data_IF_912467193370
#
_entry.id   IF_912467193370
#
_cell.length_a   1.000
_cell.length_b   1.000
_cell.length_c   1.000
_cell.angle_alpha   90.00
_cell.angle_beta   90.00
_cell.angle_gamma   90.00
#
_symmetry.space_group_name_H-M   'P 1'
#
loop_
_entity.id
_entity.type
_entity.pdbx_description
1 polymer ?
#
# COMPACT_ATOMS: atom_id res chain seq x y z
N UNK A 1 29.19 3.96 -38.36
CA UNK A 1 29.50 4.69 -37.80
C UNK A 1 29.35 5.03 -36.58
N UNK A 2 29.35 3.89 -35.52
CA UNK A 2 28.73 4.18 -34.49
C UNK A 2 30.15 5.18 -33.43
N UNK A 3 29.13 6.40 -32.81
CA UNK A 3 29.72 7.27 -31.94
C UNK A 3 29.68 6.28 -30.84
N UNK A 4 31.02 6.15 -29.91
CA UNK A 4 31.55 5.70 -29.09
C UNK A 4 31.06 6.68 -27.39
N UNK A 5 30.29 7.37 -27.46
CA UNK A 5 30.14 8.10 -26.37
C UNK A 5 28.72 7.90 -26.22
N UNK A 6 27.82 7.50 -27.00
CA UNK A 6 26.22 7.21 -26.64
C UNK A 6 26.10 5.93 -25.63
N UNK A 7 27.18 4.93 -25.59
CA UNK A 7 27.24 4.09 -25.09
C UNK A 7 27.40 4.16 -23.25
N UNK A 8 28.59 5.38 -23.24
CA UNK A 8 29.11 5.24 -22.18
C UNK A 8 28.41 6.88 -21.15
N UNK A 9 27.51 7.62 -21.95
CA UNK A 9 26.11 7.84 -21.67
C UNK A 9 24.68 7.31 -21.02
N UNK A 10 25.04 6.63 -21.63
CA UNK A 10 23.93 5.33 -21.09
C UNK A 10 24.26 4.67 -19.84
N UNK A 11 25.52 3.97 -20.13
CA UNK A 11 26.10 3.72 -18.77
C UNK A 11 25.92 3.99 -17.50
N UNK A 12 26.61 5.73 -17.27
CA UNK A 12 26.53 7.10 -16.07
C UNK A 12 24.97 6.50 -15.63
N UNK A 13 23.80 6.97 -17.04
CA UNK A 13 22.61 6.91 -16.44
C UNK A 13 22.24 6.11 -15.97
N UNK A 14 22.26 4.77 -16.26
CA UNK A 14 21.59 3.61 -15.58
C UNK A 14 22.58 3.55 -13.98
N UNK A 15 23.60 3.34 -13.94
CA UNK A 15 24.60 3.71 -12.69
C UNK A 15 23.96 5.17 -11.81
N UNK A 16 24.03 6.05 -12.45
CA UNK A 16 23.35 6.86 -11.52
C UNK A 16 21.79 7.23 -11.31
N UNK A 17 20.80 6.57 -11.97
CA UNK A 17 19.31 5.77 -11.69
C UNK A 17 19.51 4.77 -10.72
N UNK A 18 20.49 4.02 -11.16
CA UNK A 18 20.37 2.92 -9.94
C UNK A 18 20.76 3.54 -8.61
N UNK A 19 21.91 4.50 -8.29
CA UNK A 19 22.43 4.73 -7.31
C UNK A 19 21.45 5.39 -6.34
N UNK A 20 20.31 6.33 -7.29
CA UNK A 20 19.20 7.30 -7.19
C UNK A 20 18.32 5.99 -5.93
N UNK A 21 18.21 4.95 -6.96
CA UNK A 21 16.80 3.81 -6.70
C UNK A 21 17.31 3.25 -5.12
N UNK A 22 18.56 2.81 -5.39
CA UNK A 22 19.44 2.04 -4.15
C UNK A 22 19.57 3.11 -2.93
N UNK A 23 20.11 4.22 -2.97
CA UNK A 23 19.95 5.40 -1.66
C UNK A 23 18.83 5.23 -1.40
N UNK A 24 17.50 5.67 -1.78
CA UNK A 24 16.31 6.00 -1.65
C UNK A 24 15.88 4.92 -0.64
N UNK A 25 16.28 3.11 -1.59
CA UNK A 25 15.93 2.22 -0.52
C UNK A 25 16.21 1.93 0.84
N UNK A 26 18.02 2.28 1.02
CA UNK A 26 18.57 2.70 1.80
C UNK A 26 17.99 3.45 2.89
N UNK A 27 17.85 4.29 2.81
CA UNK A 27 17.38 5.64 3.58
C UNK A 27 16.03 4.66 4.15
N UNK A 28 14.88 4.44 3.19
CA UNK A 28 13.68 4.08 3.53
C UNK A 28 13.58 3.05 4.64
N UNK A 29 14.75 1.88 4.27
CA UNK A 29 15.03 1.02 5.26
C UNK A 29 15.27 0.78 6.75
N UNK A 30 16.60 2.73 6.76
CA UNK A 30 16.97 2.97 7.84
C UNK A 30 15.93 3.85 8.77
N UNK A 31 14.96 4.82 8.03
CA UNK A 31 14.34 5.45 8.64
C UNK A 31 13.11 4.18 8.78
N UNK A 32 12.99 3.24 8.40
CA UNK A 32 12.09 2.20 8.93
C UNK A 32 12.28 1.38 9.89
N UNK A 33 13.63 1.26 10.34
CA UNK A 33 14.22 0.73 12.11
C UNK A 33 14.17 1.52 12.95
N UNK A 34 14.92 3.20 12.76
CA UNK A 34 14.59 4.03 13.12
C UNK A 34 12.71 4.60 13.96
N UNK A 35 11.57 4.74 12.95
CA UNK A 35 10.53 5.04 13.82
C UNK A 35 10.11 3.51 14.43
N UNK A 36 10.29 2.59 13.80
CA UNK A 36 10.32 1.42 14.94
C UNK A 36 11.05 1.02 15.83
N UNK A 37 12.34 1.36 15.91
CA UNK A 37 13.01 1.48 17.61
C UNK A 37 11.82 2.74 18.67
N UNK A 38 11.32 3.46 17.72
CA UNK A 38 11.03 4.80 18.68
C UNK A 38 9.64 4.25 19.12
N UNK A 39 8.86 3.38 18.06
CA UNK A 39 7.62 2.76 18.54
C UNK A 39 7.93 2.06 19.53
N UNK A 40 8.51 1.04 19.59
CA UNK A 40 9.08 -0.26 20.59
C UNK A 40 9.54 0.50 21.92
N UNK A 41 10.49 1.39 21.98
CA UNK A 41 11.12 2.00 23.14
C UNK A 41 10.03 2.64 23.70
N UNK A 42 8.93 3.53 22.72
CA UNK A 42 7.81 4.35 23.68
C UNK A 42 6.49 3.44 24.53
N UNK A 43 6.06 2.20 23.56
CA UNK A 43 5.08 1.38 24.11
C UNK A 43 5.57 0.44 24.73
N UNK A 44 6.84 -0.08 24.23
CA UNK A 44 7.13 -1.47 25.52
C UNK A 44 7.03 -2.42 24.47
N UNK A 45 7.48 -3.87 25.08
CA UNK A 45 7.08 -5.32 24.00
C UNK A 45 5.87 -5.33 23.54
N UNK A 46 4.87 -5.58 25.32
CA UNK A 46 3.35 -6.27 24.75
C UNK A 46 2.49 -5.51 23.85
N UNK A 47 2.60 -3.75 24.01
CA UNK A 47 1.84 -2.75 23.75
C UNK A 47 2.21 -2.74 22.33
N UNK A 48 3.05 -3.06 21.59
CA UNK A 48 4.05 -2.95 20.91
C UNK A 48 3.58 -4.36 19.91
N UNK A 49 3.20 -5.04 20.38
CA UNK A 49 2.61 -6.41 19.93
C UNK A 49 0.98 -6.35 20.15
N UNK A 50 0.57 -5.26 20.98
CA UNK A 50 -1.13 -4.74 20.41
C UNK A 50 -0.99 -4.37 19.32
N UNK A 51 -0.39 -3.32 18.83
CA UNK A 51 0.20 -2.64 17.50
C UNK A 51 0.26 -3.17 16.32
N UNK A 52 1.44 -4.14 16.49
CA UNK A 52 1.55 -5.17 15.17
C UNK A 52 0.41 -6.24 14.86
N UNK A 53 -0.20 -6.55 15.83
CA UNK A 53 -1.64 -7.13 15.74
C UNK A 53 -2.72 -6.44 15.29
N UNK A 54 -2.85 -5.13 15.33
CA UNK A 54 -3.99 -4.81 15.00
C UNK A 54 -3.25 -4.10 13.16
N UNK A 55 -1.96 -3.75 13.02
CA UNK A 55 -1.81 -3.58 11.91
C UNK A 55 -1.53 -4.75 10.70
N UNK A 56 -1.47 -5.45 10.94
CA UNK A 56 -1.32 -6.94 10.71
C UNK A 56 -2.46 -7.41 10.10
N UNK A 57 -3.50 -7.85 11.28
CA UNK A 57 -4.74 -8.08 10.99
C UNK A 57 -5.30 -6.55 9.57
N UNK A 58 -5.13 -5.58 9.81
CA UNK A 58 -5.57 -4.55 9.05
C UNK A 58 -5.01 -4.92 7.57
N UNK A 59 -3.57 -5.31 7.55
CA UNK A 59 -2.69 -5.55 6.56
C UNK A 59 -3.44 -7.05 5.90
N UNK A 60 -3.83 -7.80 6.44
CA UNK A 60 -4.31 -9.19 5.88
C UNK A 60 -5.71 -9.18 5.18
N UNK A 61 -6.51 -7.82 6.06
CA UNK A 61 -8.30 -7.96 5.44
C UNK A 61 -8.02 -7.10 4.28
N UNK A 62 -7.18 -6.17 4.30
CA UNK A 62 -6.45 -5.19 3.01
C UNK A 62 -6.32 -6.28 1.80
N UNK A 63 -4.98 -7.14 2.02
CA UNK A 63 -4.62 -8.13 0.87
C UNK A 63 -5.72 -9.08 0.27
N UNK A 64 -6.64 -9.53 1.36
CA UNK A 64 -7.89 -10.62 0.96
C UNK A 64 -8.65 -9.50 -0.07
N UNK A 65 -8.75 -8.35 0.25
CA UNK A 65 -10.21 -8.16 0.14
C UNK A 65 -9.37 -7.01 -1.65
N UNK A 66 -8.55 -6.39 -1.31
CA UNK A 66 -8.26 -5.52 -2.64
C UNK A 66 -7.96 -6.15 -3.63
N UNK A 67 -8.32 -5.58 -4.83
CA UNK A 67 -7.92 -5.65 -5.78
C UNK A 67 -6.77 -5.34 -6.65
N UNK A 68 -5.80 -6.05 -7.27
CA UNK A 68 -4.62 -5.55 -8.14
C UNK A 68 -4.92 -4.72 -9.73
N UNK A 69 -6.29 -3.21 -9.38
CA UNK A 69 -6.72 -2.93 -10.33
C UNK A 69 -5.51 -2.15 -11.34
N UNK A 70 -4.66 -1.57 -10.56
CA UNK A 70 -3.77 -1.03 -11.41
C UNK A 70 -3.13 -2.00 -12.39
N UNK A 71 -3.10 -3.12 -12.37
CA UNK A 71 -2.84 -4.40 -13.70
C UNK A 71 -4.19 -4.39 -15.03
N UNK A 72 -5.07 -3.91 -14.79
CA UNK A 72 -6.23 -3.95 -15.32
C UNK A 72 -6.41 -2.34 -16.08
N UNK A 73 -5.72 -1.37 -15.74
CA UNK A 73 -5.48 -0.03 -16.13
C UNK A 73 -4.30 0.26 -16.87
N UNK A 74 -3.28 -0.66 -16.79
CA UNK A 74 -2.39 -0.89 -17.44
C UNK A 74 -2.39 -1.47 -19.01
N UNK A 75 -2.75 -2.63 -18.67
CA UNK A 75 -3.16 -3.76 -19.86
C UNK A 75 -4.90 -3.34 -20.95
N UNK A 76 -5.58 -2.81 -20.00
CA UNK A 76 -6.35 -2.53 -21.02
C UNK A 76 -6.38 -0.93 -21.69
N UNK A 77 -6.47 -0.21 -20.55
CA UNK A 77 -5.98 1.65 -21.11
C UNK A 77 -4.73 1.63 -21.74
N UNK A 78 -4.00 0.34 -22.05
CA UNK A 78 -3.05 1.00 -22.95
C UNK A 78 -3.59 0.71 -24.66
N UNK A 79 -4.51 -0.35 -24.62
CA UNK A 79 -5.49 -0.43 -25.86
C UNK A 79 -6.10 0.78 -26.06
N UNK A 80 -6.96 1.08 -25.33
CA UNK A 80 -7.91 2.38 -25.64
C UNK A 80 -7.07 3.90 -25.73
N UNK A 81 -5.53 3.57 -24.94
CA UNK A 81 -4.89 4.89 -25.04
C UNK A 81 -4.24 4.87 -26.60
N UNK A 82 -3.71 3.96 -27.05
CA UNK A 82 -3.56 3.95 -28.43
C UNK A 82 -3.91 3.99 -29.42
N UNK A 83 -5.82 4.05 -29.69
CA UNK A 83 -6.50 4.10 -30.18
C UNK A 83 -7.34 5.31 -30.20
N UNK A 84 -6.63 6.25 -29.23
CA UNK A 84 -7.00 7.91 -28.73
C UNK A 84 -8.19 7.80 -28.18
N UNK A 85 -8.97 6.89 -27.69
CA UNK A 85 -9.73 6.83 -26.85
C UNK A 85 -10.05 6.98 -25.54
N UNK A 86 -9.88 8.49 -25.04
CA UNK A 86 -10.03 8.48 -23.82
C UNK A 86 -11.18 8.40 -23.13
N UNK A 87 -12.61 8.05 -23.96
CA UNK A 87 -13.53 7.71 -23.01
C UNK A 87 -13.83 6.64 -22.55
N UNK A 88 -13.61 5.42 -23.64
CA UNK A 88 -13.43 4.00 -22.87
C UNK A 88 -12.05 3.98 -22.02
N UNK A 89 -11.03 4.51 -21.50
CA UNK A 89 -10.23 4.87 -21.01
C UNK A 89 -10.59 5.21 -19.78
N UNK A 90 -11.83 6.49 -19.38
CA UNK A 90 -12.07 6.23 -18.56
C UNK A 90 -13.15 6.10 -17.87
N UNK A 91 -13.75 4.69 -18.68
CA UNK A 91 -14.62 3.73 -18.43
C UNK A 91 -14.01 2.74 -17.95
N UNK A 92 -12.58 2.12 -18.02
CA UNK A 92 -11.66 1.60 -17.65
C UNK A 92 -11.62 2.12 -16.13
N UNK A 93 -10.85 3.01 -16.14
CA UNK A 93 -10.71 3.56 -14.56
C UNK A 93 -11.39 3.58 -13.49
N UNK A 94 -12.89 4.28 -14.26
CA UNK A 94 -14.13 4.31 -13.04
C UNK A 94 -14.73 3.07 -12.65
N UNK A 95 -14.42 1.90 -13.64
CA UNK A 95 -14.76 0.35 -13.46
C UNK A 95 -13.58 -0.36 -12.57
N UNK A 96 -12.22 0.22 -12.21
CA UNK A 96 -11.14 0.08 -11.22
C UNK A 96 -11.97 0.76 -10.12
N UNK A 97 -11.60 1.75 -10.07
CA UNK A 97 -11.93 2.80 -8.98
C UNK A 97 -13.47 1.82 -7.92
N UNK A 98 -14.81 1.47 -8.81
CA UNK A 98 -15.64 1.00 -8.34
C UNK A 98 -15.05 -0.35 -7.43
N UNK A 99 -14.81 -1.50 -8.43
CA UNK A 99 -13.93 -2.51 -7.49
C UNK A 99 -13.15 -1.88 -6.20
N UNK A 100 -12.59 -1.07 -6.60
CA UNK A 100 -11.68 -0.70 -5.18
C UNK A 100 -12.46 -0.49 -3.95
N UNK A 101 -13.30 0.53 -4.27
CA UNK A 101 -14.28 1.24 -3.33
C UNK A 101 -15.31 0.01 -2.74
N UNK A 102 -15.65 -1.11 -3.74
CA UNK A 102 -16.25 -2.33 -3.16
C UNK A 102 -15.50 -2.88 -2.27
N UNK A 103 -14.51 -3.14 -2.70
CA UNK A 103 -13.17 -4.16 -1.97
C UNK A 103 -13.04 -3.29 -0.79
N UNK A 104 -13.33 -1.67 -0.31
CA UNK A 104 -12.74 -0.99 0.70
C UNK A 104 -14.11 -1.37 1.34
N UNK A 105 -15.45 -1.32 0.99
CA UNK A 105 -16.36 -1.57 1.83
C UNK A 105 -16.61 -3.06 2.79
N UNK A 106 -16.26 -3.77 1.39
CA UNK A 106 -16.32 -5.47 2.49
C UNK A 106 -15.21 -5.48 3.14
N UNK A 107 -13.55 -5.05 3.02
CA UNK A 107 -12.64 -5.46 4.02
C UNK A 107 -13.22 -4.80 5.55
N UNK A 108 -13.63 -3.38 5.22
CA UNK A 108 -14.15 -2.71 6.28
C UNK A 108 -15.60 -3.58 7.33
N UNK A 109 -16.22 -3.95 6.73
CA UNK A 109 -17.40 -4.77 7.37
C UNK A 109 -16.71 -6.13 7.81
N UNK A 110 -15.36 -7.00 7.14
CA UNK A 110 -14.93 -8.16 7.48
C UNK A 110 -13.98 -7.54 9.08
N UNK A 111 -13.22 -6.30 8.84
CA UNK A 111 -12.52 -5.58 9.92
C UNK A 111 -13.35 -5.38 11.00
N UNK A 112 -15.22 -5.10 10.84
CA UNK A 112 -15.78 -4.76 12.06
C UNK A 112 -16.21 -6.28 12.53
N UNK A 113 -16.94 -7.59 11.87
CA UNK A 113 -17.30 -8.56 12.42
C UNK A 113 -15.70 -9.25 13.51
N UNK A 114 -14.42 -9.05 12.77
CA UNK A 114 -13.14 -9.62 13.04
C UNK A 114 -13.12 -9.13 14.47
N UNK A 115 -13.25 -7.89 14.44
CA UNK A 115 -13.19 -7.09 15.52
C UNK A 115 -14.11 -7.06 17.05
N UNK A 116 -15.55 -7.16 16.50
CA UNK A 116 -16.22 -7.57 17.22
C UNK A 116 -16.74 -8.88 17.97
N UNK A 117 -16.21 -9.51 16.90
CA UNK A 117 -16.47 -11.50 16.97
C UNK A 117 -14.91 -11.86 18.10
N UNK A 118 -13.91 -11.16 18.06
CA UNK A 118 -12.58 -11.71 17.96
C UNK A 118 -11.78 -10.62 18.75
N UNK A 119 -12.31 -9.82 19.47
CA UNK A 119 -11.16 -8.66 19.70
C UNK A 119 -10.59 -8.81 21.12
N UNK A 120 -11.14 -9.82 21.95
CA UNK A 120 -10.33 -10.64 22.54
C UNK A 120 -9.18 -11.66 22.49
N UNK A 121 -9.04 -11.72 21.17
CA UNK A 121 -8.38 -12.88 20.94
C UNK A 121 -6.77 -11.72 20.53
N UNK A 122 -6.88 -10.92 20.03
CA UNK A 122 -6.15 -9.41 20.06
C UNK A 122 -5.73 -8.85 21.25
N UNK A 123 -6.30 -9.46 22.36
CA UNK A 123 -5.96 -9.00 24.02
C UNK A 123 -5.77 -7.80 23.92
N UNK A 124 -6.87 -6.67 22.95
CA UNK A 124 -6.72 -5.39 23.12
C UNK A 124 -7.60 -4.93 24.45
N UNK A 125 -6.89 -3.75 24.61
CA UNK A 125 -7.72 -2.94 25.78
C UNK A 125 -8.83 -2.68 26.05
N UNK A 126 -9.34 -2.91 26.70
CA UNK A 126 -10.96 -2.15 26.58
C UNK A 126 -11.54 -1.37 26.22
N UNK A 127 -11.97 -0.90 25.39
CA UNK A 127 -12.36 0.67 24.50
C UNK A 127 -11.63 0.58 22.99
N UNK A 128 -10.30 -0.26 23.45
CA UNK A 128 -9.76 0.03 21.91
C UNK A 128 -10.23 -0.27 20.43
N UNK A 129 -11.37 -1.36 20.92
CA UNK A 129 -11.95 -1.85 19.22
C UNK A 129 -12.60 -0.77 18.50
N UNK A 130 -13.06 0.12 18.76
CA UNK A 130 -13.38 1.09 17.92
C UNK A 130 -12.05 1.73 17.49
N UNK A 131 -11.09 2.05 18.03
CA UNK A 131 -10.15 3.20 17.30
C UNK A 131 -8.75 1.72 16.07
N UNK A 132 -8.83 0.52 16.53
CA UNK A 132 -8.58 -0.70 15.58
C UNK A 132 -9.49 -0.43 14.66
N UNK A 133 -10.80 -0.58 14.87
CA UNK A 133 -11.51 -0.56 13.63
C UNK A 133 -11.39 0.52 12.59
N UNK A 134 -11.64 1.86 13.44
CA UNK A 134 -11.31 3.21 12.33
C UNK A 134 -9.71 2.73 11.69
N UNK A 135 -8.59 2.49 12.50
CA UNK A 135 -7.29 2.20 11.03
C UNK A 135 -7.86 0.96 10.45
N UNK A 136 -8.24 0.12 10.54
CA UNK A 136 -8.62 -1.19 9.72
C UNK A 136 -9.43 -0.47 8.51
N UNK A 137 -10.37 0.52 8.56
CA UNK A 137 -11.15 1.38 7.84
C UNK A 137 -10.52 2.46 7.16
N UNK A 138 -9.11 3.21 7.50
CA UNK A 138 -8.41 3.87 7.00
C UNK A 138 -7.44 3.18 6.19
N UNK A 139 -7.13 2.10 6.48
CA UNK A 139 -6.36 1.07 5.61
C UNK A 139 -7.01 0.99 4.19
N UNK A 140 -8.22 0.56 4.33
CA UNK A 140 -8.80 0.18 2.99
C UNK A 140 -9.56 1.35 2.42
N UNK A 141 -9.42 2.47 2.45
CA UNK A 141 -10.25 3.59 2.10
C UNK A 141 -8.76 4.31 1.48
N UNK A 142 -7.08 3.75 1.99
CA UNK A 142 -6.17 4.48 1.16
C UNK A 142 -6.18 3.22 -0.20
N UNK A 143 -6.44 3.66 -1.21
CA UNK A 143 -6.72 3.34 -2.03
C UNK A 143 -5.70 3.52 -3.13
N UNK A 144 -4.26 2.94 -3.71
CA UNK A 144 -3.54 3.17 -4.40
C UNK A 144 -3.59 2.24 -5.41
N UNK A 145 -4.01 1.36 -5.78
CA UNK A 145 -3.96 -0.03 -7.09
C UNK A 145 -4.18 1.56 -8.07
N UNK A 146 -5.34 2.05 -8.50
CA UNK A 146 -5.95 2.68 -9.55
C UNK A 146 -4.68 3.98 -9.85
N UNK A 147 -4.42 4.74 -9.09
CA UNK A 147 -3.78 5.97 -9.47
C UNK A 147 -2.64 5.35 -9.68
N UNK A 148 -1.89 4.11 -9.27
CA UNK A 148 -0.58 3.02 -9.73
C UNK A 148 -0.72 2.90 -10.68
N UNK A 149 -2.06 2.67 -11.11
CA UNK A 149 -2.14 2.09 -12.98
C UNK A 149 -2.00 3.38 -13.56
N UNK A 150 -2.68 4.44 -13.66
CA UNK A 150 -2.27 5.65 -13.98
C UNK A 150 -1.23 5.78 -13.93
N UNK A 151 -0.30 5.62 -13.24
CA UNK A 151 1.13 6.68 -13.19
C UNK A 151 2.15 5.63 -14.26
N UNK A 152 1.48 4.43 -14.09
CA UNK A 152 2.23 3.26 -14.82
C UNK A 152 1.99 3.17 -16.40
N UNK A 153 0.74 3.92 -16.59
CA UNK A 153 -0.10 3.87 -18.14
C UNK A 153 0.65 4.77 -19.14
N UNK A 154 1.22 5.76 -17.94
CA UNK A 154 1.69 7.02 -18.68
C UNK A 154 3.56 7.15 -18.53
N UNK A 155 4.03 6.08 -18.30
CA UNK A 155 5.14 6.14 -18.33
C UNK A 155 6.02 6.85 -16.81
N UNK A 156 4.81 7.24 -15.49
CA UNK A 156 5.77 8.32 -14.80
C UNK A 156 6.12 7.45 -14.06
N UNK A 157 7.38 6.82 -13.95
CA UNK A 157 8.03 5.96 -12.37
C UNK A 157 8.31 6.74 -11.79
N UNK A 158 9.18 7.75 -11.97
CA UNK A 158 9.45 8.89 -11.20
C UNK A 158 8.46 9.20 -10.13
N UNK A 159 7.57 9.77 -10.64
CA UNK A 159 6.12 10.05 -9.87
C UNK A 159 5.68 9.38 -8.83
N UNK A 160 5.60 7.75 -9.11
CA UNK A 160 5.28 7.26 -8.46
C UNK A 160 5.99 6.83 -7.13
N UNK A 161 7.53 6.34 -7.43
CA UNK A 161 8.62 6.03 -6.67
C UNK A 161 8.55 7.37 -5.84
N UNK A 162 8.16 8.61 -6.28
CA UNK A 162 8.51 10.29 -4.94
C UNK A 162 7.16 10.02 -4.53
N UNK A 163 6.30 9.38 -4.82
CA UNK A 163 5.17 9.10 -3.34
C UNK A 163 5.25 8.10 -2.84
N UNK A 164 5.87 6.61 -3.34
CA UNK A 164 6.35 5.99 -2.21
C UNK A 164 7.08 6.46 -1.14
N UNK A 165 8.06 7.20 -1.38
CA UNK A 165 9.10 7.63 0.01
C UNK A 165 7.93 8.65 1.15
N UNK A 166 6.99 9.14 0.67
CA UNK A 166 6.23 9.80 1.48
C UNK A 166 5.74 8.64 2.74
N UNK A 167 6.00 7.22 2.15
CA UNK A 167 5.65 6.27 3.67
C UNK A 167 6.75 6.26 4.93
N UNK A 168 7.65 5.62 4.45
CA UNK A 168 9.18 5.53 5.67
C UNK A 168 9.13 7.13 6.09
N UNK A 169 8.75 8.27 5.72
CA UNK A 169 9.22 10.10 5.57
C UNK A 169 7.86 10.10 6.41
N UNK A 170 6.65 9.88 6.38
CA UNK A 170 5.34 10.14 6.94
C UNK A 170 5.19 9.41 8.21
N UNK A 171 5.73 8.21 8.13
CA UNK A 171 5.91 7.08 9.64
C UNK A 171 6.91 7.75 10.28
N UNK A 172 7.59 7.76 9.98
CA UNK A 172 9.09 8.79 10.70
C UNK A 172 8.33 9.89 11.30
N UNK A 173 7.80 10.99 10.59
CA UNK A 173 7.60 12.66 11.08
C UNK A 173 6.39 12.01 12.43
N UNK A 174 5.69 11.11 12.05
CA UNK A 174 4.32 10.45 12.85
C UNK A 174 4.72 9.96 14.06
N UNK A 175 5.71 9.41 14.11
CA UNK A 175 6.09 8.62 15.09
C UNK A 175 6.92 9.60 16.03
N UNK A 176 7.53 10.23 15.79
CA UNK A 176 7.81 11.57 16.29
C UNK A 176 7.15 12.47 17.10
N UNK A 177 5.64 12.64 16.11
CA UNK A 177 4.95 13.49 16.30
C UNK A 177 4.01 13.01 17.50
N UNK A 178 4.23 11.38 17.39
CA UNK A 178 2.71 10.29 18.75
C UNK A 178 3.95 10.29 20.10
N UNK A 179 4.71 10.33 19.79
CA UNK A 179 6.06 10.08 20.85
C UNK A 179 5.79 11.58 21.84
N UNK A 180 5.54 12.58 21.10
CA UNK A 180 5.10 14.41 22.31
C UNK A 180 4.04 14.35 21.95
N UNK A 181 3.21 14.43 21.44
CA UNK A 181 1.62 14.38 21.52
C UNK A 181 0.88 13.69 22.33
N UNK A 182 1.01 11.96 21.74
CA UNK A 182 0.15 11.12 22.52
C UNK A 182 1.29 9.42 21.97
N UNK A 183 1.87 8.79 23.44
CA UNK A 183 2.70 8.14 23.60
C UNK A 183 1.75 6.92 23.45
N UNK A 184 0.73 6.94 22.73
CA UNK A 184 0.04 5.47 22.69
C UNK A 184 -0.16 4.41 21.71
N UNK A 185 -0.61 3.35 21.75
CA UNK A 185 -0.92 2.45 20.60
C UNK A 185 -1.98 3.64 19.75
N UNK A 186 -3.05 3.93 19.99
CA UNK A 186 -3.99 5.07 19.13
C UNK A 186 -2.93 6.17 18.87
N UNK A 187 -2.49 6.45 19.09
CA UNK A 187 -1.52 8.10 18.22
C UNK A 187 -0.21 7.23 17.67
N UNK A 188 0.16 6.19 17.71
CA UNK A 188 0.99 5.40 16.53
C UNK A 188 0.41 5.19 15.27
N UNK A 189 -1.22 4.13 15.68
CA UNK A 189 -1.75 3.79 14.67
C UNK A 189 -2.61 5.09 14.26
N UNK A 190 -2.68 6.37 14.28
CA UNK A 190 -3.17 7.81 13.64
C UNK A 190 -1.72 8.11 13.24
N UNK A 191 -0.92 7.77 13.51
CA UNK A 191 0.44 8.52 12.43
C UNK A 191 0.93 7.48 11.38
N UNK A 192 0.69 6.06 11.88
CA UNK A 192 0.33 5.02 10.91
C UNK A 192 -0.20 5.43 9.48
N UNK A 193 -1.71 5.59 9.75
CA UNK A 193 -3.02 5.93 8.95
C UNK A 193 -2.78 6.91 8.39
N UNK A 194 -2.44 8.43 8.98
CA UNK A 194 -2.14 9.29 8.35
C UNK A 194 -1.25 9.36 7.52
N UNK A 195 -0.02 8.55 7.67
CA UNK A 195 1.02 8.83 6.43
C UNK A 195 0.74 7.59 5.31
N UNK A 196 -0.04 6.82 5.38
CA UNK A 196 -0.72 5.98 4.61
C UNK A 196 -1.72 6.88 3.46
N UNK A 197 -2.62 7.63 4.14
CA UNK A 197 -3.72 8.23 3.95
C UNK A 197 -2.87 9.53 2.94
N UNK A 198 -1.12 10.37 3.38
CA UNK A 198 -0.93 11.03 2.84
C UNK A 198 -0.47 10.37 1.41
N UNK A 199 -0.20 8.94 1.40
CA UNK A 199 1.14 8.62 0.51
C UNK A 199 -0.55 8.52 -0.99
N UNK A 200 -1.56 8.00 -0.07
CA UNK A 200 -2.76 7.78 -1.23
C UNK A 200 -3.11 9.29 -1.99
N UNK A 201 -3.37 10.04 -1.31
CA UNK A 201 -3.58 11.60 -1.59
C UNK A 201 -2.76 11.54 -2.73
N UNK A 202 -1.12 11.44 -2.52
CA UNK A 202 -0.38 12.01 -3.48
C UNK A 202 -0.16 10.82 -4.67
N UNK A 203 -0.78 10.08 -4.61
CA UNK A 203 -0.49 9.17 -6.06
C UNK A 203 -2.17 9.24 -6.48
N UNK A 204 -3.44 10.06 -5.63
CA UNK A 204 -4.04 10.49 -6.72
C UNK A 204 -3.84 11.91 -7.37
N UNK A 205 -3.07 13.02 -6.49
CA UNK A 205 -2.87 14.22 -6.73
C UNK A 205 -1.91 14.14 -8.35
N UNK A 206 -0.97 13.21 -8.34
CA UNK A 206 0.09 13.01 -9.15
C UNK A 206 -0.91 11.93 -10.64
N UNK A 207 -1.48 11.16 -10.39
CA UNK A 207 -2.15 10.60 -11.39
C UNK A 207 -3.43 11.39 -11.85
N UNK A 208 -3.83 12.33 -11.06
CA UNK A 208 -5.28 13.47 -11.90
C UNK A 208 -4.22 14.04 -12.55
N UNK A 209 -3.21 14.77 -12.30
CA UNK A 209 -2.23 15.84 -12.85
C UNK A 209 -1.73 15.29 -14.42
N UNK A 210 -1.18 13.88 -14.05
CA UNK A 210 -0.59 13.10 -15.43
C UNK A 210 -1.87 12.62 -16.40
N UNK A 211 -3.13 12.80 -15.72
CA UNK A 211 -3.78 12.13 -16.62
C UNK A 211 -5.36 13.48 -17.15
N UNK A 212 -4.72 14.53 -16.76
CA UNK A 212 -5.86 15.69 -17.44
C UNK A 212 -5.48 15.59 -18.96
N UNK A 213 -6.05 15.94 -19.79
CA UNK A 213 -6.60 15.79 -21.37
C UNK A 213 -6.24 14.71 -22.17
N UNK A 214 -5.81 14.06 -21.29
CA UNK A 214 -5.75 12.79 -22.25
C UNK A 214 -6.99 11.86 -21.40
N UNK A 215 -7.74 11.73 -20.29
CA UNK A 215 -8.61 11.02 -19.70
C UNK A 215 -9.45 11.25 -20.00
N UNK A 216 -10.80 11.04 -20.93
CA UNK A 216 -11.91 11.21 -21.39
C UNK A 216 -13.16 12.08 -20.17
N UNK A 217 -13.97 12.74 -20.63
CA UNK A 217 -15.19 13.08 -19.62
C UNK A 217 -15.77 11.83 -18.71
N UNK A 218 -15.10 12.23 -17.18
CA UNK A 218 -15.88 11.51 -16.28
C UNK A 218 -16.74 11.26 -16.28
N UNK A 219 -17.78 11.46 -17.25
CA UNK A 219 -19.72 11.46 -17.28
C UNK A 219 -19.59 10.60 -18.62
N UNK A 220 -18.61 10.04 -19.58
CA UNK A 220 -19.00 9.46 -20.56
C UNK A 220 -19.16 7.92 -20.35
N UNK A 221 -20.52 7.42 -20.39
CA UNK A 221 -20.87 6.02 -20.19
C UNK A 221 -20.87 5.31 -19.10
N UNK A 222 -21.24 4.12 -18.43
CA UNK A 222 -21.40 3.78 -17.12
C UNK A 222 -20.03 3.33 -16.78
N UNK A 223 -19.61 3.03 -15.77
CA UNK A 223 -18.68 2.06 -15.53
C UNK A 223 -18.25 0.92 -15.98
N UNK A 224 -19.86 0.49 -15.96
CA UNK A 224 -20.34 -1.18 -16.10
C UNK A 224 -19.54 -1.54 -17.54
N UNK A 225 -20.03 -0.49 -18.51
CA UNK A 225 -19.66 -0.67 -19.87
C UNK A 225 -18.48 -1.08 -20.37
N UNK A 226 -17.01 -0.70 -19.17
CA UNK A 226 -15.85 -1.33 -19.55
C UNK A 226 -15.59 -2.84 -19.40
N UNK A 227 -16.90 -3.57 -18.91
CA UNK A 227 -16.40 -5.05 -19.24
C UNK A 227 -16.92 -5.35 -20.46
N UNK A 228 -18.04 -4.83 -21.15
CA UNK A 228 -18.75 -5.25 -22.42
C UNK A 228 -17.47 -5.41 -23.38
N UNK A 229 -16.82 -3.62 -23.47
CA UNK A 229 -15.92 -3.29 -24.07
C UNK A 229 -14.78 -3.89 -24.07
N UNK A 230 -14.25 -4.94 -22.96
CA UNK A 230 -13.12 -5.24 -22.80
C UNK A 230 -13.29 -7.00 -22.45
N UNK A 231 -13.68 -7.64 -22.92
CA UNK A 231 -13.40 -9.06 -22.98
C UNK A 231 -12.54 -9.68 -22.38
N UNK A 232 -12.72 -10.73 -21.59
CA UNK A 232 -11.94 -11.06 -20.12
C UNK A 232 -11.22 -10.05 -18.90
N UNK A 233 -11.84 -9.09 -18.61
CA UNK A 233 -11.45 -8.25 -17.59
C UNK A 233 -11.47 -9.17 -16.28
N UNK A 234 -12.91 -9.30 -16.15
CA UNK A 234 -13.36 -9.80 -14.85
C UNK A 234 -11.97 -11.49 -14.62
N UNK A 235 -12.11 -12.02 -15.68
CA UNK A 235 -11.06 -13.25 -15.32
C UNK A 235 -9.57 -12.66 -15.11
N UNK A 236 -8.95 -11.85 -15.58
CA UNK A 236 -7.75 -11.80 -15.54
C UNK A 236 -8.01 -10.50 -13.88
N UNK A 237 -8.79 -10.14 -13.65
CA UNK A 237 -8.67 -9.67 -12.08
C UNK A 237 -9.01 -10.12 -11.31
N UNK A 238 -9.39 -11.70 -11.23
CA UNK A 238 -9.65 -12.86 -10.27
C UNK A 238 -8.14 -13.14 -10.33
N UNK A 239 -7.45 -13.46 -11.35
CA UNK A 239 -6.43 -14.47 -11.76
C UNK A 239 -5.34 -13.75 -10.58
N UNK A 240 -5.06 -12.13 -11.16
CA UNK A 240 -3.99 -11.67 -10.48
C UNK A 240 -4.16 -11.15 -9.52
N UNK A 241 -5.39 -10.90 -8.63
CA UNK A 241 -5.98 -10.89 -7.38
C UNK A 241 -5.58 -12.19 -6.20
N UNK A 242 -6.05 -13.18 -6.60
CA UNK A 242 -5.52 -15.14 -6.37
C UNK A 242 -4.02 -14.83 -6.23
N UNK A 243 -3.53 -14.41 -7.21
CA UNK A 243 -1.87 -14.64 -7.18
C UNK A 243 -1.09 -13.75 -6.44
N UNK A 244 -2.03 -12.71 -6.19
CA UNK A 244 -0.59 -11.32 -5.33
C UNK A 244 -1.41 -11.70 -3.72
N UNK A 245 -2.64 -12.26 -3.89
CA UNK A 245 -2.93 -12.37 -2.72
C UNK A 245 -2.30 -13.73 -2.06
N UNK A 246 -1.98 -14.96 -2.47
CA UNK A 246 -1.29 -15.87 -1.96
C UNK A 246 0.00 -15.48 -1.87
N UNK A 247 0.79 -14.86 -2.88
CA UNK A 247 2.07 -14.36 -2.44
C UNK A 247 2.27 -13.32 -1.32
N UNK A 248 1.30 -12.55 -0.49
CA UNK A 248 1.71 -11.80 -0.05
C UNK A 248 0.53 -11.60 1.52
N UNK A 249 0.52 -12.64 1.28
CA UNK A 249 -0.15 -13.38 2.98
C UNK A 249 0.63 -13.64 4.16
N UNK A 250 1.96 -14.26 3.75
CA UNK A 250 2.58 -15.08 4.57
C UNK A 250 3.04 -14.53 5.49
N UNK A 251 3.83 -13.29 5.46
CA UNK A 251 4.15 -12.82 6.68
C UNK A 251 3.61 -12.29 7.21
N UNK A 252 2.14 -11.75 7.08
CA UNK A 252 1.21 -10.75 7.69
C UNK A 252 0.57 -11.95 9.00
N UNK A 253 0.18 -13.32 8.19
CA UNK A 253 -0.07 -14.41 9.33
C UNK A 253 0.21 -14.83 9.37
N UNK A 254 1.34 -14.78 9.45
CA UNK A 254 2.71 -15.56 10.44
C UNK A 254 2.74 -14.78 12.02
N UNK A 255 2.42 -13.32 11.41
CA UNK A 255 2.49 -12.42 12.82
C UNK A 255 1.19 -12.85 13.69
N UNK A 256 0.04 -13.04 12.86
CA UNK A 256 -1.29 -13.36 13.61
C UNK A 256 -1.25 -14.38 14.50
N UNK A 257 -0.93 -15.45 13.65
CA UNK A 257 -0.52 -16.94 13.85
C UNK A 257 0.45 -17.08 15.82
N UNK A 258 1.63 -16.01 15.53
CA UNK A 258 2.24 -16.30 16.38
C UNK A 258 1.55 -15.17 17.61
N UNK A 259 0.66 -14.25 17.43
CA UNK A 259 -0.01 -13.42 18.15
C UNK A 259 -1.12 -14.58 18.62
N UNK A 260 -1.90 -15.39 17.97
CA UNK A 260 -2.91 -16.26 18.81
C UNK A 260 -2.04 -17.26 19.65
N UNK A 261 -1.09 -18.11 19.65
CA UNK A 261 -0.59 -19.00 20.57
C UNK A 261 0.43 -18.61 21.31
N UNK A 262 1.10 -17.16 20.98
CA UNK A 262 2.41 -16.73 22.45
C UNK A 262 1.66 -15.44 22.90
N UNK A 263 0.57 -14.92 22.15
CA UNK A 263 0.24 -13.37 22.97
C UNK A 263 0.81 -12.50 22.14
N UNK A 264 0.62 -11.04 22.33
CA UNK A 264 1.09 -10.18 21.60
C UNK A 264 2.59 -9.72 22.38
N UNK A 265 2.85 -10.27 22.77
CA UNK A 265 4.64 -10.14 23.42
C UNK A 265 5.03 -11.07 22.12
N UNK A 266 4.67 -12.14 21.88
CA UNK A 266 5.25 -12.97 21.12
C UNK A 266 5.50 -12.16 19.48
N UNK A 267 3.96 -11.86 19.65
CA UNK A 267 3.61 -11.11 18.30
C UNK A 267 4.40 -9.94 17.80
N UNK A 268 5.04 -9.17 18.64
CA UNK A 268 5.79 -8.23 18.39
C UNK A 268 7.37 -8.27 18.48
N UNK A 269 7.78 -9.51 19.03
CA UNK A 269 9.07 -10.01 18.93
C UNK A 269 8.84 -10.61 17.21
N UNK A 270 8.05 -11.24 17.14
CA UNK A 270 8.03 -12.04 15.59
C UNK A 270 8.24 -10.51 14.74
N UNK A 271 6.94 -9.93 14.77
CA UNK A 271 7.21 -8.73 13.64
C UNK A 271 8.67 -7.89 14.18
N UNK A 272 9.56 -7.46 15.05
CA UNK A 272 10.90 -6.94 15.31
C UNK A 272 11.87 -7.90 14.16
N UNK A 273 11.46 -8.80 14.52
CA UNK A 273 12.82 -10.30 13.68
C UNK A 273 12.66 -9.81 12.03
N UNK A 274 11.04 -9.98 12.10
CA UNK A 274 10.94 -9.88 10.52
C UNK A 274 11.33 -8.64 10.30
N UNK A 275 10.84 -7.27 10.58
CA UNK A 275 11.49 -6.63 10.07
C UNK A 275 13.10 -6.28 9.78
N UNK A 276 13.55 -6.62 11.03
CA UNK A 276 15.06 -6.43 10.84
C UNK A 276 15.90 -7.66 10.06
N UNK A 277 15.24 -8.71 9.45
CA UNK A 277 15.80 -9.42 8.29
C UNK A 277 15.27 -8.78 7.03
N UNK A 278 14.10 -8.65 6.75
CA UNK A 278 13.61 -7.69 5.45
C UNK A 278 14.28 -6.44 5.35
N UNK A 279 14.75 -5.58 6.64
CA UNK A 279 15.46 -4.70 6.07
C UNK A 279 17.05 -4.96 6.06
N UNK A 280 17.40 -6.12 6.08
CA UNK A 280 18.83 -6.99 5.94
C UNK A 280 19.28 -7.37 4.45
N UNK A 281 17.93 -8.06 4.39
CA UNK A 281 17.58 -8.81 2.72
C UNK A 281 17.53 -7.64 1.91
N UNK A 282 16.80 -6.57 2.31
CA UNK A 282 17.04 -5.26 0.98
C UNK A 282 18.37 -4.65 0.55
N UNK A 283 19.08 -4.63 2.22
CA UNK A 283 20.43 -4.09 1.71
C UNK A 283 21.22 -4.64 0.88
N UNK A 284 21.06 -6.00 1.15
CA UNK A 284 22.01 -7.38 0.81
C UNK A 284 21.89 -7.61 -0.58
N UNK A 285 20.67 -6.91 -1.04
CA UNK A 285 19.85 -7.12 -2.48
C UNK A 285 20.82 -5.94 -3.20
N UNK A 286 21.28 -5.06 -3.04
CA UNK A 286 22.16 -3.95 -3.18
C UNK A 286 23.04 -4.12 -4.21
#
# INVERSE_FOLDING_TARGET
MFKPGAAQDGFSRILANTGWLLGGKGVGAVLSLAYLAIVTRTLGVADFGRFALVLSAATVIKTITSFDSWQIVVRYGQTHLAADNGDALNRVLRFCIMIDLASAAVGGAIAAVIILAFGGLLELPPGMGWQAWLFCMVMMITIRSSPTGILRLFDRFDSAALAETMIPVGRMIGAVAALWLMPTITGFLIAWGAAELLCALAYWWLALREGRGRIGAWRAGRALDARAENPGIIGFLTATNLQTSLSSMGQQVAVLVVGLFVGPVGAGLYRLANQLANSLTKISSL
#
